data_IF_298853573524
#
_entry.id   IF_298853573524
#
_cell.length_a   1.000
_cell.length_b   1.000
_cell.length_c   1.000
_cell.angle_alpha   90.00
_cell.angle_beta   90.00
_cell.angle_gamma   90.00
#
_symmetry.space_group_name_H-M   'P 1'
#
loop_
_entity.id
_entity.type
_entity.pdbx_description
1 polymer ?
#
# COMPACT_ATOMS: atom_id res chain seq x y z
N UNK A 1 5.27 -17.00 18.20
CA UNK A 1 4.80 -16.50 16.82
C UNK A 1 4.14 -15.26 17.81
N UNK A 2 4.24 -14.06 16.31
CA UNK A 2 4.36 -12.83 17.43
C UNK A 2 2.39 -12.50 17.58
N UNK A 3 2.02 -12.24 18.84
CA UNK A 3 0.77 -11.61 19.48
C UNK A 3 0.50 -10.51 18.38
N UNK A 4 -1.23 -10.85 17.67
CA UNK A 4 -2.12 -9.92 16.95
C UNK A 4 -2.60 -8.78 17.95
N UNK A 5 -1.40 -7.69 16.88
CA UNK A 5 -1.57 -6.05 17.50
C UNK A 5 -2.43 -5.65 16.56
N UNK A 6 -3.45 -4.66 17.56
CA UNK A 6 -4.72 -3.95 16.41
C UNK A 6 -4.90 -2.39 16.95
N UNK A 7 -4.88 -1.74 16.34
CA UNK A 7 -5.14 -0.08 16.64
C UNK A 7 -6.33 0.43 16.28
N UNK A 8 -6.79 0.90 16.97
CA UNK A 8 -8.47 0.87 17.12
C UNK A 8 -8.47 2.82 16.94
N UNK A 9 -9.59 2.84 15.78
CA UNK A 9 -9.57 4.20 15.08
C UNK A 9 -10.89 4.44 15.59
N UNK A 10 -11.90 3.67 16.19
CA UNK A 10 -13.40 3.88 16.59
C UNK A 10 -14.44 3.62 15.07
N UNK A 11 -13.96 3.92 14.12
CA UNK A 11 -14.41 3.55 12.73
C UNK A 11 -14.38 2.33 11.73
N UNK A 12 -12.64 1.37 12.65
CA UNK A 12 -11.76 0.75 12.10
C UNK A 12 -10.73 0.17 12.92
N UNK A 13 -10.48 -1.05 12.26
CA UNK A 13 -9.91 -1.85 13.38
C UNK A 13 -8.22 -1.96 12.64
N UNK A 14 -7.09 -1.40 12.31
CA UNK A 14 -5.91 -1.81 11.91
C UNK A 14 -5.10 -2.55 12.49
N UNK A 15 -4.38 -3.59 11.88
CA UNK A 15 -3.74 -4.99 12.15
C UNK A 15 -2.29 -4.34 12.11
N UNK A 16 -2.04 -3.50 12.75
CA UNK A 16 -1.13 -2.87 12.93
C UNK A 16 0.29 -3.63 12.94
N UNK A 17 -0.25 -5.18 13.34
CA UNK A 17 0.82 -6.50 13.48
C UNK A 17 1.18 -7.23 12.49
N UNK A 18 0.57 -6.97 11.48
CA UNK A 18 0.46 -7.85 10.33
C UNK A 18 1.85 -7.90 9.42
N UNK A 19 2.29 -7.04 9.29
CA UNK A 19 3.82 -6.74 8.71
C UNK A 19 4.95 -7.43 9.55
N UNK A 20 5.06 -7.48 10.55
CA UNK A 20 5.41 -8.54 11.26
C UNK A 20 5.29 -9.88 10.77
N UNK A 21 4.40 -10.34 10.83
CA UNK A 21 3.53 -11.98 10.64
C UNK A 21 3.51 -12.54 9.15
N UNK A 22 3.47 -11.35 8.29
CA UNK A 22 3.45 -11.58 6.65
C UNK A 22 4.39 -10.77 5.83
N UNK A 23 5.27 -9.84 6.46
CA UNK A 23 5.67 -9.22 5.79
C UNK A 23 5.83 -8.02 4.78
N UNK A 24 4.24 -7.63 4.70
CA UNK A 24 3.87 -6.60 4.52
C UNK A 24 2.89 -5.71 5.73
N UNK A 25 2.80 -4.11 5.34
CA UNK A 25 1.33 -3.89 5.96
C UNK A 25 0.00 -4.21 5.78
N UNK A 26 -0.85 -3.19 6.40
CA UNK A 26 -2.31 -3.95 6.31
C UNK A 26 -2.46 -3.13 4.74
N UNK A 27 -3.10 -3.37 4.37
CA UNK A 27 -3.87 -3.03 3.29
C UNK A 27 -5.16 -2.87 3.13
N UNK A 28 -5.75 -1.54 2.95
CA UNK A 28 -6.64 -1.02 3.17
C UNK A 28 -8.01 -1.03 2.06
N UNK A 29 -8.87 -1.59 2.44
CA UNK A 29 -9.88 -1.56 1.52
C UNK A 29 -10.76 -0.12 1.57
N UNK A 30 -10.66 0.21 0.48
CA UNK A 30 -11.74 1.96 0.43
C UNK A 30 -13.05 2.05 0.22
N UNK A 31 -13.71 0.93 -0.43
CA UNK A 31 -15.51 0.93 -0.44
C UNK A 31 -16.42 1.32 0.94
N UNK A 32 -16.95 2.64 0.83
CA UNK A 32 -17.92 2.38 1.79
C UNK A 32 -16.72 3.31 2.75
N UNK A 33 -15.44 3.79 2.68
CA UNK A 33 -14.79 5.48 3.58
C UNK A 33 -14.70 5.95 3.21
N UNK A 34 -14.98 7.03 3.83
CA UNK A 34 -15.26 8.31 3.47
C UNK A 34 -13.74 9.00 2.72
N UNK A 35 -13.65 10.27 2.99
CA UNK A 35 -12.23 10.89 2.12
C UNK A 35 -11.40 11.22 3.72
N UNK A 36 -11.77 11.26 5.17
CA UNK A 36 -11.45 11.74 6.33
C UNK A 36 -11.05 10.13 7.10
N UNK A 37 -11.87 9.41 6.57
CA UNK A 37 -11.55 8.00 7.43
C UNK A 37 -9.80 7.38 6.21
N UNK A 38 -10.09 7.71 4.98
CA UNK A 38 -8.97 7.13 4.05
C UNK A 38 -7.85 8.09 4.85
N UNK A 39 -8.17 9.50 5.16
CA UNK A 39 -6.72 10.69 5.48
C UNK A 39 -6.51 9.89 7.27
N UNK A 40 -7.27 9.55 7.51
CA UNK A 40 -7.05 8.86 9.25
C UNK A 40 -6.17 7.54 9.25
N UNK A 41 -6.25 6.96 8.33
CA UNK A 41 -5.77 5.55 8.07
C UNK A 41 -4.65 5.37 8.11
N UNK A 42 -4.55 6.42 6.43
CA UNK A 42 -3.31 6.17 5.94
C UNK A 42 -2.20 7.59 6.40
N UNK A 43 -2.39 7.73 7.44
CA UNK A 43 -1.97 8.73 8.54
C UNK A 43 -1.55 8.37 9.38
N UNK A 44 -2.29 6.80 10.06
CA UNK A 44 -1.61 6.17 11.03
C UNK A 44 -0.83 5.19 10.83
N UNK A 45 -0.99 4.15 9.65
CA UNK A 45 -0.42 3.64 9.57
C UNK A 45 1.50 3.28 9.31
N UNK A 46 2.15 4.49 8.73
CA UNK A 46 3.31 4.37 9.06
C UNK A 46 3.81 4.49 9.86
N UNK A 47 3.14 5.20 11.22
CA UNK A 47 3.51 5.28 12.23
C UNK A 47 3.73 4.21 13.21
N UNK A 48 3.06 2.84 12.66
CA UNK A 48 3.45 1.70 13.09
C UNK A 48 4.21 0.76 12.34
N UNK A 49 4.86 0.78 10.78
CA UNK A 49 4.97 0.25 10.21
C UNK A 49 5.95 0.90 8.91
N UNK A 50 7.23 -0.23 8.19
CA UNK A 50 7.96 0.92 7.57
C UNK A 50 7.73 0.22 6.28
N UNK A 51 6.90 -0.40 5.77
CA UNK A 51 6.22 -0.84 4.41
C UNK A 51 5.10 -0.01 4.05
N UNK A 52 4.68 -0.13 2.71
CA UNK A 52 4.23 0.75 2.11
C UNK A 52 2.58 0.19 2.57
N UNK A 53 2.02 2.33 2.30
CA UNK A 53 0.49 1.88 2.47
C UNK A 53 -0.38 1.86 1.11
N UNK A 54 -1.17 0.59 1.48
CA UNK A 54 -2.01 0.59 0.10
C UNK A 54 -3.59 0.71 0.35
N UNK A 55 -4.06 1.69 -0.26
CA UNK A 55 -5.40 1.78 -0.58
C UNK A 55 -6.32 1.60 -1.49
N UNK A 56 -7.16 0.65 -1.65
CA UNK A 56 -7.60 -0.45 -2.84
C UNK A 56 -9.06 -0.23 -2.63
N UNK A 57 -9.17 -0.20 -4.40
CA UNK A 57 -10.64 -0.02 -5.26
C UNK A 57 -11.44 1.80 -4.46
N UNK A 58 -9.98 2.63 -4.61
CA UNK A 58 -10.66 4.02 -4.44
C UNK A 58 -11.51 4.67 -5.35
N UNK A 59 -12.25 5.23 -5.67
CA UNK A 59 -12.75 5.81 -6.25
C UNK A 59 -11.55 7.38 -6.94
N UNK A 60 -11.95 7.80 -7.99
CA UNK A 60 -11.08 8.93 -8.65
C UNK A 60 -11.62 10.30 -7.61
N UNK A 61 -12.48 11.06 -7.41
CA UNK A 61 -12.85 12.02 -6.79
C UNK A 61 -12.60 12.06 -5.12
N UNK A 62 -12.44 10.21 -4.73
CA UNK A 62 -12.10 10.05 -3.00
C UNK A 62 -10.37 10.30 -2.94
N UNK A 63 -10.01 10.07 -4.11
CA UNK A 63 -8.63 9.88 -4.45
C UNK A 63 -8.06 10.82 -4.79
N UNK A 64 -8.61 12.19 -5.10
CA UNK A 64 -7.96 13.50 -5.28
C UNK A 64 -8.12 14.51 -3.99
N UNK A 65 -8.55 13.78 -3.28
CA UNK A 65 -8.95 14.03 -1.09
C UNK A 65 -7.86 13.98 -0.63
N UNK A 66 -7.45 12.86 -0.86
CA UNK A 66 -6.41 12.29 0.17
C UNK A 66 -5.19 12.69 0.00
N UNK A 67 -4.67 13.18 -1.54
CA UNK A 67 -2.72 13.49 -1.33
C UNK A 67 -2.04 14.19 -0.25
N UNK A 68 -2.76 15.13 0.12
CA UNK A 68 -2.50 16.27 1.23
C UNK A 68 -1.75 15.44 2.65
N UNK A 69 -2.51 14.21 2.65
CA UNK A 69 -1.67 13.44 3.75
C UNK A 69 -1.34 12.05 3.82
N UNK A 70 -0.50 11.85 2.16
CA UNK A 70 -0.19 10.68 1.75
C UNK A 70 0.92 11.36 1.09
N UNK A 71 2.32 11.97 1.45
CA UNK A 71 3.20 12.83 0.71
C UNK A 71 4.11 11.88 0.32
N UNK A 72 4.16 12.19 -1.25
CA UNK A 72 4.72 10.83 -2.26
C UNK A 72 3.88 9.75 -3.04
N UNK A 73 3.04 9.87 -2.20
CA UNK A 73 1.52 9.34 -3.07
C UNK A 73 1.22 9.24 -4.22
N UNK A 74 1.18 8.35 -4.91
CA UNK A 74 0.23 7.99 -6.36
C UNK A 74 -1.12 7.45 -6.15
N UNK A 75 -1.95 7.66 -7.78
CA UNK A 75 -3.08 7.07 -7.54
C UNK A 75 -2.73 6.17 -9.02
N UNK A 76 -3.37 5.37 -9.10
CA UNK A 76 -3.76 4.19 -10.40
C UNK A 76 -5.12 4.20 -10.51
N UNK A 77 -5.74 5.08 -11.70
CA UNK A 77 -6.93 5.20 -11.93
C UNK A 77 -7.53 3.78 -12.33
N UNK A 78 -6.26 2.91 -12.87
CA UNK A 78 -6.77 1.68 -13.73
C UNK A 78 -7.19 0.68 -12.68
N UNK A 79 -6.11 0.34 -11.42
CA UNK A 79 -6.21 -0.56 -10.29
C UNK A 79 -6.93 0.40 -9.36
N UNK A 80 -7.32 1.35 -9.62
CA UNK A 80 -8.07 2.26 -8.40
C UNK A 80 -7.35 2.16 -7.10
N UNK A 81 -6.19 2.39 -7.47
CA UNK A 81 -4.91 2.13 -5.98
C UNK A 81 -4.32 3.25 -5.55
N UNK A 82 -4.30 3.62 -4.45
CA UNK A 82 -3.77 4.99 -3.57
C UNK A 82 -2.67 3.75 -3.06
N UNK A 83 -1.14 4.57 -3.41
CA UNK A 83 -0.10 3.82 -2.80
C UNK A 83 1.00 5.05 -2.59
N UNK A 84 1.69 4.59 -1.42
CA UNK A 84 2.58 5.43 -0.53
C UNK A 84 3.87 4.46 -0.47
N UNK A 85 4.97 4.87 -0.69
CA UNK A 85 5.83 3.99 -0.13
C UNK A 85 6.76 4.72 1.42
N UNK A 86 6.51 3.88 2.32
CA UNK A 86 7.15 4.67 3.96
C UNK A 86 8.56 4.95 3.91
N UNK A 87 9.48 4.51 2.90
CA UNK A 87 10.77 4.41 2.65
C UNK A 87 11.26 5.27 1.56
N UNK A 88 12.08 6.55 2.12
CA UNK A 88 13.05 7.34 1.67
C UNK A 88 14.39 6.88 1.47
N UNK A 89 14.56 5.10 1.67
CA UNK A 89 16.47 4.77 1.33
C UNK A 89 16.41 5.45 0.08
N UNK A 90 17.70 6.79 0.26
CA UNK A 90 18.01 7.07 -0.87
C UNK A 90 19.47 6.14 -1.38
N UNK A 91 19.28 5.83 -2.86
CA UNK A 91 19.68 4.81 -3.53
C UNK A 91 19.54 3.55 -3.49
N UNK A 92 18.18 3.17 -3.09
CA UNK A 92 17.14 2.02 -3.32
C UNK A 92 16.27 2.16 -3.96
N UNK A 93 15.84 1.92 -5.77
CA UNK A 93 14.29 1.80 -6.17
C UNK A 93 13.74 1.08 -5.76
N UNK A 94 12.78 1.00 -4.15
CA UNK A 94 12.00 0.04 -4.23
C UNK A 94 10.94 -0.04 -5.13
N UNK A 95 10.07 -0.49 -5.74
CA UNK A 95 8.86 -0.86 -6.22
C UNK A 95 7.97 -1.83 -5.87
N UNK A 96 6.35 -1.58 -5.79
CA UNK A 96 5.54 -2.71 -5.60
C UNK A 96 4.71 -3.00 -6.68
N UNK A 97 4.67 -4.11 -7.18
CA UNK A 97 4.08 -4.69 -8.52
C UNK A 97 2.57 -5.19 -7.70
N UNK A 98 1.15 -4.50 -8.12
CA UNK A 98 -0.20 -5.36 -7.54
C UNK A 98 -0.34 -6.16 -8.69
N UNK A 99 -0.85 -7.27 -8.60
CA UNK A 99 -1.72 -7.86 -9.39
C UNK A 99 -3.01 -8.92 -9.21
N UNK A 100 -3.96 -9.17 -10.05
CA UNK A 100 -4.93 -10.03 -9.61
C UNK A 100 -4.41 -11.06 -9.00
N UNK A 101 -5.41 -12.26 -7.55
CA UNK A 101 -4.95 -12.97 -6.91
C UNK A 101 -5.18 -14.18 -8.02
N UNK A 102 -6.12 -13.90 -9.58
CA UNK A 102 -5.63 -15.03 -10.20
C UNK A 102 -5.17 -14.99 -11.24
N UNK A 103 -4.45 -14.31 -11.75
CA UNK A 103 -3.40 -13.73 -12.31
C UNK A 103 -1.77 -14.13 -12.47
N UNK A 104 -1.87 -15.75 -12.33
CA UNK A 104 -1.17 -16.41 -12.02
C UNK A 104 0.95 -16.34 -13.17
N UNK A 105 -0.40 -16.18 -14.30
CA UNK A 105 1.02 -16.08 -15.53
C UNK A 105 1.20 -14.25 -15.27
N UNK A 106 0.51 -13.51 -15.29
CA UNK A 106 0.88 -11.89 -15.16
C UNK A 106 2.09 -11.35 -14.15
N UNK A 107 1.41 -12.42 -12.80
CA UNK A 107 2.58 -12.27 -11.67
C UNK A 107 3.78 -12.67 -12.11
N UNK A 108 3.89 -13.58 -12.89
CA UNK A 108 5.01 -14.52 -13.46
C UNK A 108 5.93 -13.63 -14.53
N UNK A 109 5.16 -12.88 -15.33
CA UNK A 109 5.76 -11.55 -16.09
C UNK A 109 6.07 -10.69 -15.45
N UNK A 110 5.62 -10.26 -14.93
CA UNK A 110 5.78 -9.21 -13.81
C UNK A 110 7.08 -9.13 -13.10
N UNK A 111 7.16 -10.14 -12.53
CA UNK A 111 8.42 -10.71 -11.54
C UNK A 111 9.85 -10.65 -12.74
N UNK A 112 9.23 -11.87 -13.96
CA UNK A 112 10.51 -11.52 -14.59
C UNK A 112 10.79 -10.40 -15.17
N UNK A 113 10.36 -9.68 -15.61
CA UNK A 113 10.51 -8.02 -15.80
C UNK A 113 11.41 -7.36 -15.19
N UNK A 114 10.71 -7.47 -13.81
CA UNK A 114 11.42 -6.80 -12.93
C UNK A 114 12.66 -7.28 -12.55
N UNK A 115 12.97 -8.46 -12.66
CA UNK A 115 14.08 -9.46 -12.64
C UNK A 115 15.36 -9.06 -13.41
N UNK A 116 15.04 -9.00 -15.12
CA UNK A 116 15.35 -9.04 -16.24
C UNK A 116 15.80 -7.03 -16.05
N UNK A 117 15.14 -5.96 -15.96
CA UNK A 117 15.31 -4.74 -15.83
C UNK A 117 16.30 -4.31 -15.01
N UNK A 118 16.39 -5.17 -13.81
CA UNK A 118 17.47 -5.30 -12.66
C UNK A 118 19.24 -5.27 -13.52
N UNK A 119 18.89 -6.17 -13.73
CA UNK A 119 19.96 -6.80 -14.79
C UNK A 119 20.81 -5.85 -15.52
N UNK A 120 19.71 -4.71 -15.91
CA UNK A 120 20.24 -3.91 -17.05
C UNK A 120 20.97 -2.53 -16.67
N UNK A 121 20.73 -2.80 -15.10
CA UNK A 121 21.42 -1.05 -14.40
C UNK A 121 22.43 -1.37 -13.33
N UNK A 122 22.84 -2.39 -13.43
CA UNK A 122 23.96 -3.14 -13.14
C UNK A 122 25.44 -3.27 -13.98
#
# INVERSE_FOLDING_TARGET
>A
MHPTRVHDLDFAQLDIGREQRQGLPEVVYGPGKTPEQIRAIVGELPRHNCGPVLVTRVDSGTAGEVPAHLPGGSYDALARLLAMQASCAAGITAGITVVNIDSGFGAAMAAHRLAWAGRRRA
#
